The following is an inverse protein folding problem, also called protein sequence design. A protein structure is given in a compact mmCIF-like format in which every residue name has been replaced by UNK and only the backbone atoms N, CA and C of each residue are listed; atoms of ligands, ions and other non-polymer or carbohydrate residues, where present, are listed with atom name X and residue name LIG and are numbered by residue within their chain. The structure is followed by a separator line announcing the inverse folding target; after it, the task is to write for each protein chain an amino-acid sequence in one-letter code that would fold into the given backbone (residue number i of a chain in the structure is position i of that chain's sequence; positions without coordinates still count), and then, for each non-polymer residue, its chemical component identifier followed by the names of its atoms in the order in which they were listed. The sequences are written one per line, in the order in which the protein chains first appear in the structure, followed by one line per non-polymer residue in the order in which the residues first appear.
data_IF_882516253654
#
_entry.id   IF_882516253654
#
_cell.length_a   1.000
_cell.length_b   1.000
_cell.length_c   1.000
_cell.angle_alpha   90.00
_cell.angle_beta   90.00
_cell.angle_gamma   90.00
#
_symmetry.space_group_name_H-M   'P 1'
#
loop_
_entity.id
_entity.type
_entity.pdbx_description
1 polymer ?
#
# COMPACT_ATOMS: atom_id res chain seq x y z
N UNK A 1 3.42 -16.73 19.63
CA UNK A 1 4.16 -15.55 18.68
C UNK A 1 4.26 -15.73 17.30
N UNK A 2 2.92 -15.42 16.20
CA UNK A 2 3.07 -15.76 14.83
C UNK A 2 4.09 -14.66 14.48
N UNK A 3 4.95 -14.65 13.45
CA UNK A 3 5.51 -13.54 13.34
C UNK A 3 4.51 -12.34 12.48
N UNK A 4 4.18 -11.58 12.57
CA UNK A 4 3.40 -10.09 12.25
C UNK A 4 4.69 -9.61 10.53
N UNK A 5 5.69 -10.66 10.53
CA UNK A 5 6.53 -10.34 8.97
C UNK A 5 6.13 -10.82 8.01
N UNK A 6 4.62 -11.43 8.29
CA UNK A 6 3.76 -11.58 7.45
C UNK A 6 2.59 -10.80 7.09
N UNK A 7 2.38 -10.37 7.87
CA UNK A 7 1.16 -8.80 7.52
C UNK A 7 1.91 -7.63 6.67
N UNK A 8 3.68 -7.61 6.96
CA UNK A 8 4.26 -6.53 6.33
C UNK A 8 4.31 -6.43 4.76
N UNK A 9 4.14 -7.56 4.08
CA UNK A 9 3.86 -7.83 2.72
C UNK A 9 2.66 -7.27 1.94
N UNK A 10 2.03 -6.70 2.58
CA UNK A 10 0.31 -6.48 1.59
C UNK A 10 0.56 -4.38 0.98
N UNK A 11 1.44 -4.07 1.76
CA UNK A 11 1.81 -2.51 1.51
C UNK A 11 3.32 -2.44 0.89
N UNK A 12 3.21 -3.00 -0.65
CA UNK A 12 4.57 -2.51 -1.08
C UNK A 12 4.98 -1.03 -1.07
N UNK A 13 3.96 -0.39 -1.06
CA UNK A 13 4.35 1.67 -0.83
C UNK A 13 5.07 1.32 0.22
N UNK A 14 5.49 0.49 1.68
CA UNK A 14 6.32 1.13 2.33
C UNK A 14 7.45 0.93 2.22
N UNK A 15 8.07 -0.39 1.19
CA UNK A 15 9.46 -0.87 0.53
C UNK A 15 10.00 0.57 0.28
N UNK A 16 9.03 1.48 -0.43
CA UNK A 16 9.61 2.65 -0.77
C UNK A 16 9.65 4.28 0.30
N UNK A 17 10.67 4.73 -0.47
CA UNK A 17 10.88 6.48 0.33
C UNK A 17 9.71 6.90 -0.27
N UNK A 18 9.31 8.35 0.55
CA UNK A 18 8.83 9.29 0.06
C UNK A 18 8.64 9.78 -1.40
N UNK A 19 9.89 10.03 -1.87
CA UNK A 19 9.90 10.71 -3.28
C UNK A 19 9.70 9.22 -3.89
N UNK A 20 9.91 8.48 -3.97
CA UNK A 20 9.45 6.71 -4.62
C UNK A 20 8.42 6.77 -4.74
N UNK A 21 7.72 6.73 -3.90
CA UNK A 21 6.44 6.10 -3.72
C UNK A 21 5.19 7.60 -4.37
N UNK A 22 6.10 8.81 -4.66
CA UNK A 22 5.62 10.03 -5.03
C UNK A 22 5.66 9.86 -6.89
N UNK A 23 6.46 8.96 -6.97
CA UNK A 23 7.23 8.78 -8.07
C UNK A 23 6.04 7.69 -9.09
N UNK A 24 6.43 6.95 -8.44
CA UNK A 24 5.42 5.53 -8.97
C UNK A 24 3.53 6.06 -8.75
N UNK A 25 3.44 6.62 -8.10
CA UNK A 25 1.63 7.21 -8.08
C UNK A 25 1.78 8.57 -9.13
N UNK A 26 2.81 9.05 -9.12
CA UNK A 26 2.44 10.11 -10.86
C UNK A 26 2.64 9.57 -11.82
N UNK A 27 2.94 8.13 -12.14
CA UNK A 27 3.37 6.97 -13.02
C UNK A 27 2.04 6.03 -13.04
N UNK A 28 1.03 6.83 -12.26
CA UNK A 28 0.41 5.91 -12.27
C UNK A 28 0.56 3.53 -12.30
N UNK A 29 1.48 4.09 -11.70
CA UNK A 29 2.04 2.28 -11.20
C UNK A 29 1.67 1.74 -9.83
N UNK A 30 0.88 2.31 -8.95
CA UNK A 30 0.49 1.87 -7.39
C UNK A 30 -1.16 1.90 -7.82
N UNK A 31 -1.32 -0.09 -7.33
CA UNK A 31 -3.28 -0.36 -7.20
C UNK A 31 -3.40 -0.41 -6.06
N UNK A 32 -4.39 -0.23 -5.80
CA UNK A 32 -5.05 -0.38 -4.15
C UNK A 32 -5.97 -1.99 -4.27
N UNK A 33 -5.39 -2.51 -2.68
CA UNK A 33 -5.73 -3.55 -2.96
C UNK A 33 -6.96 -3.56 -1.63
N UNK A 34 -7.82 -4.42 -1.42
CA UNK A 34 -8.81 -4.85 -0.05
C UNK A 34 -8.01 -6.18 0.19
N UNK A 35 -8.18 -6.52 1.41
CA UNK A 35 -7.56 -7.91 1.65
C UNK A 35 -8.93 -8.56 2.86
N UNK A 36 -9.74 -8.87 2.41
CA UNK A 36 -10.91 -9.08 2.67
C UNK A 36 -10.50 -10.66 4.22
N UNK A 37 -9.42 -11.03 3.99
CA UNK A 37 -8.96 -12.03 5.10
C UNK A 37 -8.38 -11.38 5.89
N UNK A 38 -8.30 -10.40 6.50
CA UNK A 38 -7.63 -9.75 7.33
C UNK A 38 -8.50 -8.43 8.06
N UNK A 39 -9.86 -8.69 7.95
CA UNK A 39 -10.67 -7.69 8.20
C UNK A 39 -11.10 -6.42 7.82
N UNK A 40 -10.72 -6.19 6.07
CA UNK A 40 -11.20 -5.01 5.52
C UNK A 40 -9.51 -4.44 5.29
N UNK A 41 -8.75 -4.47 5.50
CA UNK A 41 -7.22 -4.02 5.69
C UNK A 41 -7.22 -3.85 4.17
N UNK A 42 -6.44 -2.96 4.00
CA UNK A 42 -5.89 -1.96 2.94
C UNK A 42 -4.62 -2.20 2.11
N UNK A 43 -4.39 -2.92 1.06
CA UNK A 43 -2.98 -2.80 0.63
C UNK A 43 -2.32 -2.26 -0.49
N UNK A 44 -1.07 -1.98 -1.14
CA UNK A 44 -0.94 -1.75 -2.05
C UNK A 44 -0.23 -2.51 -3.39
N UNK A 45 0.08 -2.68 -4.36
CA UNK A 45 0.75 -3.34 -5.18
C UNK A 45 1.25 -2.37 -6.39
N UNK A 46 2.41 -2.43 -6.51
CA UNK A 46 3.08 -1.61 -7.20
C UNK A 46 3.61 -2.42 -9.00
N UNK A 47 2.60 -2.02 -10.04
CA UNK A 47 2.43 -2.69 -11.57
C UNK A 47 2.45 -2.18 -12.33
N UNK A 48 3.08 -2.47 -13.37
CA UNK A 48 2.86 -1.90 -14.92
C UNK A 48 1.34 -1.99 -15.64
N UNK A 49 0.74 -2.70 -15.35
CA UNK A 49 -0.75 -2.77 -15.69
C UNK A 49 -1.67 -3.40 -14.77
N UNK A 50 -3.22 -3.10 -14.63
CA UNK A 50 -4.30 -3.84 -13.71
C UNK A 50 -4.05 -5.00 -13.89
N UNK A 51 -3.79 -5.70 -14.65
CA UNK A 51 -3.64 -7.45 -15.22
C UNK A 51 -2.65 -7.94 -14.32
N UNK A 52 -1.06 -7.33 -14.31
CA UNK A 52 -0.21 -7.61 -13.41
C UNK A 52 -0.71 -7.85 -11.94
N UNK A 53 -0.95 -6.44 -11.13
CA UNK A 53 -1.62 -6.02 -10.12
C UNK A 53 -2.33 -7.62 -9.79
N UNK A 54 -3.84 -7.68 -10.73
CA UNK A 54 -4.34 -8.86 -10.76
C UNK A 54 -3.54 -9.91 -10.29
N UNK A 55 -2.62 -10.88 -11.01
CA UNK A 55 -1.80 -11.69 -11.23
C UNK A 55 -0.84 -11.77 -10.21
N UNK A 56 -0.06 -10.70 -9.09
CA UNK A 56 0.09 -10.56 -8.07
C UNK A 56 -0.84 -10.55 -7.29
N UNK A 57 -2.14 -9.79 -6.65
CA UNK A 57 -2.92 -10.04 -5.90
C UNK A 57 -2.81 -11.62 -5.90
N UNK A 58 -3.62 -12.36 -6.75
CA UNK A 58 -3.81 -13.71 -6.96
C UNK A 58 -2.77 -14.74 -6.44
N UNK A 59 -1.19 -14.38 -7.30
CA UNK A 59 -0.27 -15.43 -6.23
C UNK A 59 0.45 -15.34 -4.77
N UNK A 60 -0.07 -13.56 -4.22
CA UNK A 60 -0.28 -13.82 -2.95
C UNK A 60 -1.29 -14.89 -1.60
N UNK A 61 -2.21 -15.12 -2.95
CA UNK A 61 -3.29 -15.87 -2.26
C UNK A 61 -4.23 -15.59 -1.07
N UNK A 62 -4.45 -14.60 -1.04
CA UNK A 62 -4.90 -14.13 0.72
C UNK A 62 -6.43 -13.25 0.53
N UNK A 63 -7.04 -14.10 -0.54
CA UNK A 63 -8.60 -13.03 -1.23
C UNK A 63 -8.38 -11.73 -1.45
N UNK A 64 -6.83 -11.41 -1.68
CA UNK A 64 -6.33 -9.84 -1.95
C UNK A 64 -7.35 -9.48 -3.11
N UNK A 65 -7.68 -8.42 -3.40
CA UNK A 65 -8.39 -8.18 -4.62
C UNK A 65 -8.13 -6.69 -4.80
N UNK A 66 -7.55 -7.09 -6.04
CA UNK A 66 -7.13 -4.91 -6.93
C UNK A 66 -8.48 -4.23 -6.71
N UNK A 67 -9.32 -2.96 -5.98
CA UNK A 67 -9.76 -2.40 -6.31
C UNK A 67 -9.87 -1.05 -6.89
N UNK A 68 -8.64 -0.69 -6.79
CA UNK A 68 -8.37 0.46 -7.84
C UNK A 68 -6.68 0.89 -8.57
N UNK A 69 -6.92 1.92 -8.76
CA UNK A 69 -5.73 2.49 -9.04
C UNK A 69 -5.54 3.62 -8.46
N UNK A 70 -4.24 4.22 -7.52
CA UNK A 70 -3.98 5.37 -6.65
C UNK A 70 -3.73 6.84 -7.44
N UNK A 71 -4.49 7.47 -7.13
CA UNK A 71 -4.71 8.81 -8.38
C UNK A 71 -3.32 9.22 -7.74
N UNK A 72 -2.42 10.08 -8.38
CA UNK A 72 -1.43 10.93 -7.84
C UNK A 72 -2.12 12.15 -7.24
N UNK A 73 -1.54 12.71 -5.45
CA UNK A 73 -2.22 13.42 -4.69
C UNK A 73 -2.65 12.90 -3.74
N UNK A 74 -3.65 11.42 -3.77
CA UNK A 74 -4.24 10.70 -3.32
C UNK A 74 -3.47 10.01 -1.72
N UNK A 75 -2.32 9.83 -2.34
CA UNK A 75 -1.30 9.41 -0.81
C UNK A 75 -0.42 10.61 -0.27
N UNK A 76 -0.54 12.09 -0.71
CA UNK A 76 0.18 13.06 -0.27
C UNK A 76 -1.08 13.28 0.62
N UNK A 77 -2.17 13.53 0.15
CA UNK A 77 -3.64 13.37 1.28
C UNK A 77 -3.76 12.32 2.66
N UNK A 78 -3.60 11.50 2.19
CA UNK A 78 -3.53 10.36 2.89
C UNK A 78 -1.89 10.02 4.01
N UNK A 79 -0.85 9.88 3.64
CA UNK A 79 0.59 10.52 4.99
C UNK A 79 -0.16 11.53 5.43
N UNK A 80 -0.13 12.25 4.46
CA UNK A 80 -0.30 13.90 6.19
C UNK A 80 -1.58 13.61 6.71
N UNK A 81 -2.11 12.27 6.77
CA UNK A 81 -3.54 11.85 7.68
C UNK A 81 -2.97 10.75 9.01
N UNK A 82 -2.07 10.14 8.11
CA UNK A 82 -1.63 8.98 9.30
C UNK A 82 -0.24 9.61 9.80
N UNK A 83 -0.15 10.69 8.99
CA UNK A 83 1.86 11.27 10.28
C UNK A 83 0.47 12.19 10.99
N UNK A 84 -0.56 12.79 11.02
CA UNK A 84 -1.05 13.49 12.12
C UNK A 84 -1.55 12.87 13.09
N UNK A 85 -2.45 11.40 12.85
CA UNK A 85 -2.75 10.37 13.70
C UNK A 85 -1.88 9.73 14.62
N UNK A 86 -0.72 9.36 13.66
CA UNK A 86 0.55 9.02 14.40
C UNK A 86 1.60 9.66 14.85
N UNK A 87 1.69 11.04 14.17
CA UNK A 87 2.71 11.82 15.01
C UNK A 87 2.12 12.73 15.81
N UNK A 88 2.40 12.17 17.34
CA UNK A 88 2.29 12.72 18.49
C UNK A 88 2.76 11.81 19.24
N UNK A 89 3.96 10.46 18.93
CA UNK A 89 4.66 10.33 19.88
C UNK A 89 6.06 10.07 18.77
N UNK A 90 6.88 10.68 19.53
CA UNK A 90 8.81 10.35 19.00
C UNK A 90 9.33 11.65 18.00
N UNK A 91 9.44 12.51 19.03
CA UNK A 91 10.60 13.04 18.73
C UNK A 91 12.04 12.37 19.45
N UNK A 92 12.95 11.91 18.28
CA UNK A 92 13.93 11.64 19.06
C UNK A 92 15.09 12.58 17.48
N UNK A 93 15.88 13.17 17.47
CA UNK A 93 16.73 13.61 18.47
C UNK A 93 18.08 12.52 17.48
#
# INVERSE_FOLDING_TARGET
MVNDAAADTCDELTCFSDAQAALLTARSLVYLTDLKLDGGRHGTIVAASYADAQSVARARGRGERVIGRIAHGFLHGLRRRLRKVYGSEGACA
#
